data_IF_511483131595
#
_entry.id   IF_511483131595
#
_cell.length_a   1.000
_cell.length_b   1.000
_cell.length_c   1.000
_cell.angle_alpha   90.00
_cell.angle_beta   90.00
_cell.angle_gamma   90.00
#
_symmetry.space_group_name_H-M   'P 1'
#
loop_
_entity.id
_entity.type
_entity.pdbx_description
1 polymer ?
#
# COMPACT_ATOMS: atom_id res chain seq x y z
N UNK A 1 -40.53 48.76 3.68
CA UNK A 1 -40.09 48.07 2.93
C UNK A 1 -37.83 47.99 3.49
N UNK A 2 -37.60 47.85 4.58
CA UNK A 2 -36.32 47.31 4.70
C UNK A 2 -36.05 45.99 5.78
N UNK A 3 -37.14 45.46 5.35
CA UNK A 3 -37.26 43.92 6.32
C UNK A 3 -37.04 42.92 5.25
N UNK A 4 -36.88 42.87 3.74
CA UNK A 4 -36.83 42.02 2.88
C UNK A 4 -35.01 42.38 2.34
N UNK A 5 -33.88 43.17 2.38
CA UNK A 5 -33.16 42.85 2.03
C UNK A 5 -32.11 42.52 3.54
N UNK A 6 -32.51 42.80 4.88
CA UNK A 6 -31.96 42.50 5.88
C UNK A 6 -31.96 40.83 5.85
N UNK A 7 -33.26 40.30 5.47
CA UNK A 7 -33.67 38.64 5.57
C UNK A 7 -32.85 38.03 4.28
N UNK A 8 -32.53 38.87 3.32
CA UNK A 8 -31.70 38.20 2.30
C UNK A 8 -30.27 38.25 2.76
N UNK A 9 -29.29 39.40 3.30
CA UNK A 9 -28.67 39.21 4.00
C UNK A 9 -28.46 38.48 5.32
N UNK A 10 -29.21 37.76 5.79
CA UNK A 10 -29.18 36.88 7.23
C UNK A 10 -28.94 35.31 6.53
N UNK A 11 -30.12 34.96 5.39
CA UNK A 11 -29.71 33.92 4.53
C UNK A 11 -27.97 33.62 3.30
N UNK A 12 -27.82 34.54 3.69
CA UNK A 12 -26.24 34.41 2.28
C UNK A 12 -25.48 34.35 4.06
N UNK A 13 -25.45 34.60 4.73
CA UNK A 13 -24.23 34.36 5.79
C UNK A 13 -24.24 33.04 6.65
N UNK A 14 -25.61 32.59 6.93
CA UNK A 14 -25.61 31.14 7.08
C UNK A 14 -25.50 30.19 5.91
N UNK A 15 -25.34 30.11 4.68
CA UNK A 15 -25.13 29.87 3.56
C UNK A 15 -23.58 29.73 3.32
N UNK A 16 -22.73 30.73 4.06
CA UNK A 16 -21.02 31.01 3.97
C UNK A 16 -20.17 30.11 4.90
N UNK A 17 -21.12 29.58 5.83
CA UNK A 17 -20.66 29.57 7.21
C UNK A 17 -20.64 27.93 7.16
N UNK A 18 -21.93 27.42 6.37
CA UNK A 18 -21.54 25.96 6.32
C UNK A 18 -20.96 25.37 5.31
N UNK A 19 -20.57 26.06 4.31
CA UNK A 19 -19.28 25.25 3.03
C UNK A 19 -17.98 25.33 3.20
N UNK A 20 -18.11 25.97 4.55
CA UNK A 20 -16.71 26.09 4.76
C UNK A 20 -15.44 25.07 5.61
N UNK A 21 -16.46 24.05 5.70
CA UNK A 21 -15.77 22.62 6.84
C UNK A 21 -15.56 21.51 5.91
N UNK A 22 -14.75 21.14 4.71
CA UNK A 22 -14.26 20.10 4.63
C UNK A 22 -15.11 18.84 5.72
N UNK A 23 -15.68 17.92 5.63
CA UNK A 23 -15.54 16.53 6.59
C UNK A 23 -14.04 16.61 6.77
N UNK A 24 -13.65 15.86 8.32
CA UNK A 24 -12.28 15.72 8.31
C UNK A 24 -12.01 14.45 7.45
N UNK A 25 -10.75 14.30 6.67
CA UNK A 25 -10.50 13.19 5.64
C UNK A 25 -10.75 11.98 6.75
N UNK A 26 -11.63 11.53 6.25
CA UNK A 26 -12.26 9.78 7.12
C UNK A 26 -10.50 9.17 6.29
N UNK A 27 -9.58 9.02 7.34
CA UNK A 27 -8.57 8.13 7.20
C UNK A 27 -9.12 6.89 7.03
N UNK A 28 -9.47 6.56 5.58
CA UNK A 28 -9.44 4.88 5.43
C UNK A 28 -8.33 4.24 6.08
N UNK A 29 -9.19 3.15 6.82
CA UNK A 29 -8.79 2.32 7.79
C UNK A 29 -7.49 1.92 7.97
N UNK A 30 -6.36 1.93 8.45
CA UNK A 30 -5.11 1.93 8.11
C UNK A 30 -4.59 0.23 7.51
N UNK A 31 -4.41 0.45 6.31
CA UNK A 31 -4.65 -1.02 5.82
C UNK A 31 -3.56 -1.50 6.28
N UNK A 32 -3.94 -2.95 6.95
CA UNK A 32 -2.47 -3.43 8.03
C UNK A 32 -2.63 -4.64 7.20
N UNK A 33 -1.36 -5.45 6.67
CA UNK A 33 -1.18 -6.37 6.18
C UNK A 33 -0.64 -7.51 6.92
N UNK A 34 -0.19 -8.82 6.80
CA UNK A 34 0.66 -9.56 7.64
C UNK A 34 1.67 -8.89 7.55
N UNK A 35 3.10 -8.82 8.48
CA UNK A 35 4.04 -8.54 8.99
C UNK A 35 5.15 -8.90 7.82
N UNK A 36 5.24 -9.94 7.45
CA UNK A 36 6.02 -10.34 6.07
C UNK A 36 5.69 -9.48 4.99
N UNK A 37 4.25 -9.25 4.64
CA UNK A 37 4.58 -8.41 3.47
C UNK A 37 4.60 -6.67 3.36
N UNK A 38 5.41 -6.69 4.68
CA UNK A 38 6.11 -5.06 5.08
C UNK A 38 7.74 -5.39 5.11
N UNK A 39 8.15 -6.73 4.64
CA UNK A 39 9.39 -6.94 4.63
C UNK A 39 9.95 -6.29 2.88
N UNK A 40 11.25 -5.96 2.86
CA UNK A 40 11.70 -5.38 1.51
C UNK A 40 12.18 -6.55 0.11
N UNK A 41 11.55 -6.55 -0.62
CA UNK A 41 12.37 -7.77 -1.46
C UNK A 41 13.70 -8.00 -0.92
N UNK A 42 14.24 -9.34 -1.02
CA UNK A 42 15.67 -9.51 -0.35
C UNK A 42 15.90 -10.79 -1.98
N UNK A 43 17.12 -10.14 -2.48
CA UNK A 43 17.44 -11.63 -3.31
C UNK A 43 18.55 -12.44 -3.09
N UNK A 44 18.43 -12.38 -1.40
CA UNK A 44 19.32 -13.29 -1.07
C UNK A 44 20.79 -13.92 -1.52
N UNK A 45 21.42 -12.35 -2.06
CA UNK A 45 22.61 -12.75 -2.33
C UNK A 45 23.61 -13.32 -2.07
N UNK A 46 24.44 -14.63 -2.72
CA UNK A 46 25.24 -15.36 -1.99
C UNK A 46 26.82 -15.39 -2.48
N UNK A 47 27.86 -15.57 -1.51
CA UNK A 47 28.65 -15.32 -1.90
C UNK A 47 29.35 -17.82 -2.97
N UNK A 48 28.27 -17.52 -4.00
CA UNK A 48 28.90 -18.70 -4.88
C UNK A 48 30.23 -17.92 -4.87
N UNK A 49 31.16 -18.20 -4.26
CA UNK A 49 32.88 -18.12 -4.78
C UNK A 49 33.00 -18.14 -6.17
N UNK A 50 33.00 -16.53 -6.64
CA UNK A 50 34.14 -16.30 -7.54
C UNK A 50 34.28 -17.00 -9.22
N UNK A 51 33.66 -18.27 -9.32
CA UNK A 51 33.96 -18.89 -11.12
C UNK A 51 32.65 -19.23 -11.63
N UNK A 52 31.09 -18.87 -10.67
CA UNK A 52 29.93 -19.22 -11.18
C UNK A 52 29.96 -18.03 -12.56
N UNK A 53 30.14 -17.84 -13.88
CA UNK A 53 29.17 -16.73 -14.41
C UNK A 53 28.23 -16.82 -14.90
N UNK A 54 27.22 -17.49 -13.93
CA UNK A 54 26.02 -18.10 -14.47
C UNK A 54 25.52 -17.34 -12.96
N UNK A 55 24.49 -16.71 -12.68
CA UNK A 55 23.42 -15.78 -12.08
C UNK A 55 22.13 -17.08 -11.61
N UNK A 56 21.98 -17.98 -10.92
CA UNK A 56 20.99 -18.50 -11.07
C UNK A 56 19.63 -18.09 -10.33
N UNK A 57 19.06 -16.79 -11.10
CA UNK A 57 17.62 -16.62 -10.24
C UNK A 57 16.56 -17.21 -10.56
N UNK A 58 15.83 -17.23 -9.14
CA UNK A 58 14.34 -17.71 -9.31
C UNK A 58 13.54 -16.87 -9.09
N UNK A 59 12.37 -16.87 -10.27
CA UNK A 59 11.66 -15.58 -10.50
C UNK A 59 10.40 -15.70 -8.89
N UNK A 60 10.64 -15.18 -8.09
CA UNK A 60 9.47 -14.70 -6.99
C UNK A 60 8.19 -13.65 -6.98
N UNK A 61 7.74 -13.33 -6.31
CA UNK A 61 6.98 -12.08 -6.59
C UNK A 61 7.06 -11.95 -4.84
N UNK A 62 7.13 -10.52 -4.50
CA UNK A 62 7.08 -9.85 -3.25
C UNK A 62 5.86 -8.56 -3.55
N UNK A 63 5.30 -8.28 -2.32
CA UNK A 63 4.09 -7.26 -1.95
C UNK A 63 4.99 -6.23 -1.82
N UNK A 64 4.69 -4.96 -2.32
CA UNK A 64 4.93 -3.46 -2.38
C UNK A 64 3.68 -3.22 -1.57
N UNK A 65 3.63 -2.45 -0.16
CA UNK A 65 2.76 -1.62 0.31
C UNK A 65 2.51 -0.41 0.15
N UNK A 66 3.28 0.24 -0.93
CA UNK A 66 2.99 1.82 -1.05
C UNK A 66 2.18 1.54 -2.48
N UNK A 67 2.13 0.46 -3.02
CA UNK A 67 1.27 0.11 -4.50
C UNK A 67 0.66 -0.52 -4.43
N UNK A 68 0.62 -1.48 -2.98
CA UNK A 68 -0.64 -2.16 -2.71
C UNK A 68 -0.38 -3.54 -4.04
N UNK A 69 0.61 -3.79 -4.48
CA UNK A 69 0.75 -4.89 -5.49
C UNK A 69 1.69 -6.03 -5.27
N UNK A 70 1.86 -7.33 -6.36
CA UNK A 70 2.72 -7.90 -5.75
C UNK A 70 3.75 -7.73 -7.49
N UNK A 71 4.74 -7.27 -7.12
CA UNK A 71 5.92 -7.45 -8.60
C UNK A 71 6.77 -8.17 -8.25
N UNK A 72 7.40 -9.00 -10.05
CA UNK A 72 8.48 -10.08 -9.95
C UNK A 72 9.71 -9.07 -9.69
N UNK A 73 10.49 -10.25 -8.87
CA UNK A 73 11.84 -10.01 -8.43
C UNK A 73 13.02 -11.33 -8.85
N UNK A 74 14.05 -11.24 -8.84
CA UNK A 74 15.02 -12.68 -8.99
C UNK A 74 15.73 -12.46 -7.75
N UNK A 75 16.02 -14.12 -7.18
CA UNK A 75 16.13 -14.19 -5.68
C UNK A 75 16.57 -15.39 -6.08
N UNK A 76 18.03 -15.94 -5.05
CA UNK A 76 19.03 -17.10 -4.96
C UNK A 76 18.25 -18.12 -4.14
N UNK A 77 18.51 -19.21 -4.41
CA UNK A 77 18.66 -20.25 -3.04
C UNK A 77 18.71 -20.00 -1.56
N UNK A 78 19.48 -19.38 -1.39
CA UNK A 78 20.25 -19.33 -0.36
C UNK A 78 20.22 -17.59 0.63
N UNK A 79 19.07 -18.20 1.69
CA UNK A 79 18.21 -16.89 2.05
C UNK A 79 17.56 -16.13 2.19
N UNK A 80 17.36 -15.42 2.23
CA UNK A 80 16.48 -14.12 1.65
C UNK A 80 15.35 -14.03 3.02
N UNK A 81 14.53 -13.26 2.96
CA UNK A 81 13.23 -13.13 3.74
C UNK A 81 11.53 -14.12 3.30
N UNK A 82 10.92 -13.70 3.78
CA UNK A 82 9.72 -14.42 3.54
C UNK A 82 9.14 -13.50 2.79
N UNK A 83 8.92 -12.20 2.43
CA UNK A 83 7.90 -12.00 1.41
C UNK A 83 8.40 -12.09 0.07
N UNK A 84 8.16 -13.39 -0.23
CA UNK A 84 8.38 -14.59 -1.55
C UNK A 84 7.90 -15.16 -1.69
N UNK A 85 6.54 -14.81 -2.71
CA UNK A 85 5.87 -16.24 -3.05
C UNK A 85 6.16 -16.81 -4.68
N UNK A 86 5.34 -17.94 -5.22
CA UNK A 86 6.01 -18.19 -6.13
C UNK A 86 5.04 -17.63 -7.48
N UNK A 87 3.68 -17.05 -7.51
CA UNK A 87 3.43 -16.13 -8.51
C UNK A 87 2.49 -15.43 -7.87
N UNK A 88 2.20 -14.35 -8.74
CA UNK A 88 1.08 -12.90 -8.09
C UNK A 88 -0.01 -13.47 -7.25
N UNK A 89 -0.68 -14.32 -7.79
CA UNK A 89 -1.28 -14.75 -6.74
C UNK A 89 -1.50 -15.09 -5.74
N UNK A 90 -0.78 -15.92 -5.00
CA UNK A 90 -0.24 -16.54 -4.42
C UNK A 90 0.40 -15.22 -3.14
N UNK A 91 1.67 -14.14 -3.85
CA UNK A 91 1.40 -13.21 -3.02
C UNK A 91 0.04 -12.45 -3.03
N UNK A 92 -1.15 -11.89 -3.53
CA UNK A 92 -2.09 -11.18 -3.30
C UNK A 92 -2.93 -11.77 -2.59
N UNK A 93 -3.43 -13.20 -2.38
CA UNK A 93 -3.73 -13.94 -1.16
C UNK A 93 -3.51 -13.89 0.03
N UNK A 94 -2.02 -13.51 0.19
CA UNK A 94 -1.36 -14.03 0.82
C UNK A 94 -1.68 -12.43 1.75
N UNK A 95 -1.08 -11.27 1.04
CA UNK A 95 -0.89 -10.12 1.44
C UNK A 95 -2.84 -9.36 1.38
N UNK A 96 -3.28 -9.33 0.45
CA UNK A 96 -4.31 -8.56 1.15
C UNK A 96 -5.52 -9.37 1.19
N UNK A 97 -5.43 -10.36 2.17
CA UNK A 97 -6.71 -10.75 2.96
C UNK A 97 -7.03 -10.03 3.77
N UNK A 98 -8.63 -9.82 4.38
CA UNK A 98 -8.82 -8.54 4.98
C UNK A 98 -9.07 -9.33 6.19
N UNK A 99 -8.10 -10.08 6.75
CA UNK A 99 -8.51 -10.37 8.46
C UNK A 99 -7.37 -10.64 8.71
N UNK A 100 -6.59 -9.40 9.47
CA UNK A 100 -5.52 -9.44 10.54
C UNK A 100 -5.60 -10.41 11.56
N UNK A 101 -4.30 -11.62 11.27
CA UNK A 101 -4.18 -12.56 12.65
C UNK A 101 -3.41 -12.40 13.15
#
# INVERSE_FOLDING_TARGET
MHLLPVLILLLAVTIEAKSRYPDPPVFASPLTYPSICYLPPDSALCDTSANSSEMDLLTRYYFDVATQECYPFGVQKCGGNQNQFNNRLECQQFCKTTESS
#
